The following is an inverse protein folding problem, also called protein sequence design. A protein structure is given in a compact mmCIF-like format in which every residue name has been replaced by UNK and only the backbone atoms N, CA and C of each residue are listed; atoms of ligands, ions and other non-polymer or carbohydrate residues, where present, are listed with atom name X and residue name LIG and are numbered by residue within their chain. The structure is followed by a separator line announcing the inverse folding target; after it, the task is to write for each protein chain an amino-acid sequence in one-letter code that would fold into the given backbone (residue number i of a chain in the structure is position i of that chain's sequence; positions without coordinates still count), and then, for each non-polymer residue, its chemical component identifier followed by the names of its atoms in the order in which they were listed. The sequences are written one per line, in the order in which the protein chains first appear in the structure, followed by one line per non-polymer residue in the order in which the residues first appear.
data_IF_676934963319
#
_entry.id   IF_676934963319
#
_cell.length_a   1.000
_cell.length_b   1.000
_cell.length_c   1.000
_cell.angle_alpha   90.00
_cell.angle_beta   90.00
_cell.angle_gamma   90.00
#
_symmetry.space_group_name_H-M   'P 1'
#
loop_
_entity.id
_entity.type
_entity.pdbx_description
1 polymer ?
#
# COMPACT_ATOMS: atom_id res chain seq x y z
N UNK A 1 12.76 -2.88 9.20
CA UNK A 1 12.83 -2.58 7.47
C UNK A 1 12.73 -0.77 7.68
N UNK A 2 13.16 -0.12 6.18
CA UNK A 2 13.28 0.97 6.98
C UNK A 2 11.68 1.71 7.01
N UNK A 3 10.65 1.25 6.52
CA UNK A 3 9.12 1.38 6.14
C UNK A 3 8.42 1.56 7.31
N UNK A 4 8.91 0.02 8.39
CA UNK A 4 8.10 -0.43 9.26
C UNK A 4 7.79 0.40 10.10
N UNK A 5 8.10 1.47 10.99
CA UNK A 5 8.06 2.81 12.10
C UNK A 5 7.43 3.61 10.97
N UNK A 6 6.91 3.53 9.58
CA UNK A 6 5.60 4.51 9.12
C UNK A 6 4.33 4.02 9.53
N UNK A 7 4.41 2.23 9.77
CA UNK A 7 2.98 1.92 9.42
C UNK A 7 2.67 1.77 11.15
N UNK A 8 4.03 1.71 11.62
CA UNK A 8 2.90 1.75 13.24
C UNK A 8 2.45 3.28 13.92
N UNK A 9 2.83 4.23 12.98
CA UNK A 9 2.31 5.36 13.22
C UNK A 9 0.66 6.19 13.26
N UNK A 10 0.00 4.80 12.71
CA UNK A 10 -1.19 4.74 11.70
C UNK A 10 -2.46 4.20 12.92
N UNK A 11 -3.67 5.66 12.70
CA UNK A 11 -4.30 5.68 13.20
C UNK A 11 -5.11 4.20 13.45
N UNK A 12 -5.25 3.65 11.86
CA UNK A 12 -5.97 2.01 11.70
C UNK A 12 -4.39 0.93 11.99
N UNK A 13 -3.56 1.54 12.67
CA UNK A 13 -2.39 0.10 12.53
C UNK A 13 -2.96 -0.89 13.34
N UNK A 14 -3.57 -2.12 12.65
CA UNK A 14 -3.21 -3.32 13.50
C UNK A 14 -2.57 -4.18 13.72
N UNK A 15 -1.61 -4.70 14.32
CA UNK A 15 -0.38 -5.72 14.67
C UNK A 15 -0.89 -6.87 14.23
N UNK A 16 -1.92 -7.42 15.04
CA UNK A 16 -2.21 -9.12 14.57
C UNK A 16 -3.71 -8.91 15.14
N UNK A 17 -4.25 -10.42 15.10
CA UNK A 17 -5.50 -10.62 15.18
C UNK A 17 -6.30 -10.81 16.82
N UNK A 18 -4.88 -10.43 17.78
CA UNK A 18 -5.32 -10.41 19.33
C UNK A 18 -5.32 -9.01 19.62
N UNK A 19 -4.08 -8.16 19.04
CA UNK A 19 -4.69 -6.46 18.79
C UNK A 19 -5.98 -5.96 18.14
N UNK A 20 -5.99 -6.87 17.27
CA UNK A 20 -7.40 -6.36 16.22
C UNK A 20 -8.87 -6.69 17.35
N UNK A 21 -9.17 -7.90 18.17
CA UNK A 21 -9.76 -8.15 18.99
C UNK A 21 -10.06 -7.14 20.11
N UNK A 22 -8.56 -6.31 20.90
CA UNK A 22 -8.38 -5.74 21.80
C UNK A 22 -9.01 -4.38 21.19
N UNK A 23 -8.75 -3.53 20.50
CA UNK A 23 -9.19 -2.65 20.14
C UNK A 23 -10.93 -2.52 19.54
N UNK A 24 -11.11 -3.25 19.37
CA UNK A 24 -12.48 -3.78 18.90
C UNK A 24 -13.46 -3.92 20.33
N UNK A 25 -12.91 -4.83 20.94
CA UNK A 25 -13.73 -4.84 22.51
C UNK A 25 -13.70 -3.51 23.19
N UNK A 26 -12.86 -2.38 22.99
CA UNK A 26 -12.86 -0.94 23.60
C UNK A 26 -13.79 -0.35 22.80
N UNK A 27 -14.46 -0.82 21.58
CA UNK A 27 -15.07 0.29 21.26
C UNK A 27 -16.37 0.34 21.48
N UNK A 28 -17.41 1.17 22.31
CA UNK A 28 -18.67 1.29 22.60
C UNK A 28 -19.58 1.75 21.23
N UNK A 29 -20.44 0.78 21.43
CA UNK A 29 -20.98 1.10 19.92
C UNK A 29 -22.09 1.59 20.44
N UNK A 30 -22.63 2.37 19.92
CA UNK A 30 -24.05 3.28 19.73
C UNK A 30 -25.34 2.30 18.91
N UNK A 31 -26.45 2.27 19.32
CA UNK A 31 -27.44 1.88 18.70
C UNK A 31 -27.82 2.15 17.64
N UNK A 32 -27.51 2.95 17.34
CA UNK A 32 -27.54 3.89 15.85
C UNK A 32 -26.32 3.21 15.01
N UNK A 33 -25.25 2.62 14.60
CA UNK A 33 -24.06 2.17 14.29
C UNK A 33 -24.26 1.93 13.06
N UNK A 34 -24.39 1.62 11.82
CA UNK A 34 -24.06 0.78 11.13
C UNK A 34 -22.84 0.31 10.78
N UNK A 35 -22.75 -1.11 11.12
CA UNK A 35 -21.35 -1.61 10.46
C UNK A 35 -21.53 -1.96 8.93
N UNK A 36 -20.25 -1.08 8.25
CA UNK A 36 -20.37 -1.23 7.41
C UNK A 36 -18.83 -2.62 6.53
N UNK A 37 -19.01 -3.50 5.58
CA UNK A 37 -17.72 -4.52 5.18
C UNK A 37 -17.81 -4.01 3.99
N UNK A 38 -16.07 -3.90 3.40
CA UNK A 38 -15.91 -3.83 2.12
C UNK A 38 -14.56 -5.17 1.46
N UNK A 39 -14.98 -5.65 0.89
CA UNK A 39 -13.91 -6.41 0.59
C UNK A 39 -13.50 -6.19 -0.80
N UNK A 40 -11.96 -5.64 -0.88
CA UNK A 40 -11.29 -5.27 -1.82
C UNK A 40 -10.21 -5.97 -2.63
N UNK A 41 -10.95 -6.27 -4.09
CA UNK A 41 -10.26 -6.67 -4.71
C UNK A 41 -8.42 -6.73 -5.06
N UNK A 42 -7.88 -7.54 -5.28
CA UNK A 42 -6.11 -6.92 -5.72
C UNK A 42 -5.73 -6.34 -5.60
N UNK A 43 -5.71 -5.91 -3.89
CA UNK A 43 -5.35 -4.51 -2.96
C UNK A 43 -3.51 -4.65 -3.52
N UNK A 44 -2.66 -5.43 -3.04
CA UNK A 44 -1.17 -5.26 -3.77
C UNK A 44 -0.95 -5.05 -5.11
N UNK A 45 -1.90 -5.52 -6.57
CA UNK A 45 -1.45 -5.11 -7.52
C UNK A 45 -2.48 -4.21 -8.29
N UNK A 46 -3.45 -3.42 -7.62
CA UNK A 46 -4.26 -2.32 -8.43
C UNK A 46 -2.94 -1.33 -8.23
N UNK A 47 -2.40 -1.60 -6.80
CA UNK A 47 -2.23 0.14 -6.97
C UNK A 47 -1.10 0.77 -7.88
N UNK A 48 -1.45 2.16 -7.89
CA UNK A 48 -0.69 2.84 -9.58
C UNK A 48 0.70 3.36 -8.65
N UNK A 49 2.11 3.04 -9.56
CA UNK A 49 2.93 3.16 -8.74
C UNK A 49 3.21 4.58 -8.13
N UNK A 50 3.38 5.63 -9.46
CA UNK A 50 2.91 7.05 -9.14
C UNK A 50 2.16 7.61 -7.78
N UNK A 51 0.86 6.88 -7.28
CA UNK A 51 0.35 6.97 -6.84
C UNK A 51 1.09 6.74 -5.14
N UNK A 52 1.51 5.10 -5.07
CA UNK A 52 2.13 5.05 -3.74
C UNK A 52 3.41 5.29 -3.62
N UNK A 53 4.43 5.84 -4.89
CA UNK A 53 5.26 6.70 -4.55
C UNK A 53 5.08 7.39 -3.83
N UNK A 54 4.14 8.49 -4.26
CA UNK A 54 3.45 10.06 -3.66
C UNK A 54 3.44 9.85 -2.36
N UNK A 55 2.25 8.58 -1.74
CA UNK A 55 2.13 8.32 -0.60
C UNK A 55 3.32 8.32 0.21
N UNK A 56 4.36 7.94 -0.21
CA UNK A 56 5.59 7.49 0.81
C UNK A 56 6.50 8.54 0.64
N UNK A 57 6.30 9.37 -0.20
CA UNK A 57 6.74 10.69 -0.22
C UNK A 57 6.44 11.99 0.83
N UNK A 58 4.86 11.77 0.98
CA UNK A 58 3.87 12.33 1.69
C UNK A 58 4.31 11.85 3.58
N UNK A 59 4.19 10.49 3.58
CA UNK A 59 4.37 10.24 4.82
C UNK A 59 5.71 10.07 5.04
N UNK A 60 6.76 10.33 4.67
CA UNK A 60 8.15 10.85 4.73
C UNK A 60 8.66 12.39 4.72
N UNK A 61 7.67 13.20 4.73
CA UNK A 61 7.28 14.59 4.86
C UNK A 61 6.87 14.60 6.29
N UNK A 62 6.10 14.31 6.83
CA UNK A 62 5.20 13.89 8.28
C UNK A 62 6.11 13.65 8.95
N UNK A 63 6.88 12.73 8.95
CA UNK A 63 7.66 12.24 10.34
C UNK A 63 9.55 12.77 9.85
N UNK A 64 9.54 13.91 9.21
CA UNK A 64 10.85 14.06 9.15
C UNK A 64 12.10 13.40 9.02
N UNK A 65 11.62 11.84 9.56
CA UNK A 65 13.21 11.16 8.95
C UNK A 65 12.56 9.96 7.66
N UNK A 66 13.00 9.81 7.04
CA UNK A 66 14.75 9.82 7.02
C UNK A 66 15.11 11.06 6.74
N UNK A 67 16.58 11.43 6.67
CA UNK A 67 17.11 12.76 5.76
C UNK A 67 16.69 12.94 4.05
N UNK A 68 16.88 14.27 3.48
CA UNK A 68 16.80 14.40 2.56
C UNK A 68 17.32 13.27 1.59
N UNK A 69 18.81 13.49 1.70
CA UNK A 69 19.31 12.13 0.50
C UNK A 69 18.80 11.11 0.65
N UNK A 70 18.63 10.31 1.91
CA UNK A 70 18.27 9.20 1.89
C UNK A 70 16.68 8.66 1.75
N UNK A 71 15.93 9.62 1.86
CA UNK A 71 14.49 9.74 1.42
C UNK A 71 14.67 9.23 -0.31
N UNK A 72 15.36 10.78 -1.22
CA UNK A 72 15.52 10.20 -2.07
C UNK A 72 16.11 8.56 -2.40
N UNK A 73 16.71 8.25 -1.76
CA UNK A 73 17.81 7.07 -2.49
C UNK A 73 16.25 6.14 -2.63
N UNK A 74 15.79 6.34 -1.16
CA UNK A 74 14.38 4.99 -0.93
C UNK A 74 13.99 4.92 -1.85
N UNK A 75 12.87 6.38 -2.65
CA UNK A 75 11.95 6.42 -3.24
C UNK A 75 12.70 6.23 -4.62
N UNK A 76 13.82 6.50 -5.20
CA UNK A 76 14.94 5.46 -5.90
C UNK A 76 14.67 4.40 -6.12
N UNK A 77 15.10 3.78 -5.12
CA UNK A 77 14.97 2.24 -4.89
C UNK A 77 14.11 1.47 -4.82
N UNK A 78 12.47 2.17 -4.26
CA UNK A 78 11.59 1.78 -4.81
C UNK A 78 10.79 1.71 -5.99
N UNK A 79 10.95 3.00 -6.46
CA UNK A 79 11.04 3.15 -8.11
C UNK A 79 11.62 1.98 -9.10
N UNK A 80 12.49 1.78 -8.86
CA UNK A 80 13.53 0.78 -9.15
C UNK A 80 12.52 -0.81 -9.37
N UNK A 81 12.31 -1.07 -8.47
CA UNK A 81 11.61 -2.49 -7.96
C UNK A 81 10.45 -2.55 -7.98
N UNK A 82 9.95 -1.43 -8.26
CA UNK A 82 8.40 -1.49 -8.74
C UNK A 82 8.27 -1.77 -10.54
N UNK A 83 9.04 -1.06 -11.02
CA UNK A 83 9.07 -1.12 -12.42
C UNK A 83 10.32 -1.94 -13.04
N UNK A 84 10.89 -2.39 -12.68
CA UNK A 84 11.95 -3.68 -12.11
C UNK A 84 11.32 -4.96 -12.15
N UNK A 85 9.97 -5.22 -12.06
CA UNK A 85 9.50 -6.53 -11.32
C UNK A 85 8.98 -7.42 -12.68
N UNK A 86 9.83 -8.32 -13.25
CA UNK A 86 9.51 -9.24 -13.82
C UNK A 86 9.25 -10.71 -13.38
N UNK A 87 8.07 -11.52 -13.89
CA UNK A 87 8.58 -13.28 -13.58
C UNK A 87 7.77 -13.91 -14.98
N UNK A 88 8.40 -15.39 -14.43
CA UNK A 88 8.20 -15.94 -15.86
C UNK A 88 6.69 -17.09 -15.45
N UNK A 89 6.15 -16.72 -16.00
CA UNK A 89 5.05 -17.80 -16.49
C UNK A 89 4.79 -18.41 -17.93
N UNK A 90 4.79 -19.90 -17.35
CA UNK A 90 4.61 -20.35 -19.37
C UNK A 90 5.43 -20.11 -20.24
N UNK A 91 6.62 -20.57 -19.80
CA UNK A 91 8.04 -19.61 -20.50
C UNK A 91 8.01 -18.19 -21.03
N UNK A 92 6.93 -17.40 -20.79
CA UNK A 92 6.74 -16.30 -21.13
C UNK A 92 7.24 -14.74 -19.83
N UNK A 93 8.07 -14.13 -20.24
CA UNK A 93 8.20 -13.26 -18.65
C UNK A 93 7.55 -12.43 -19.26
N UNK A 94 6.90 -11.61 -17.95
CA UNK A 94 6.09 -10.32 -17.81
C UNK A 94 6.07 -9.23 -16.60
N UNK A 95 6.29 -8.20 -17.07
CA UNK A 95 6.99 -6.91 -16.41
C UNK A 95 5.30 -6.66 -15.87
N UNK A 96 5.43 -6.52 -14.34
CA UNK A 96 4.32 -5.90 -13.87
C UNK A 96 4.55 -4.54 -13.62
N UNK A 97 3.51 -3.91 -14.63
CA UNK A 97 3.01 -2.70 -14.86
C UNK A 97 2.70 -1.73 -13.76
N UNK A 98 2.25 -2.50 -12.69
CA UNK A 98 1.35 -2.02 -11.41
C UNK A 98 1.13 -2.94 -10.33
N UNK A 99 0.92 -2.27 -9.28
CA UNK A 99 1.00 -2.56 -8.14
C UNK A 99 2.26 -3.29 -7.11
N UNK A 100 2.43 -3.59 -6.16
CA UNK A 100 3.75 -4.85 -5.94
C UNK A 100 3.83 -5.61 -5.85
N UNK A 101 4.69 -6.74 -6.18
CA UNK A 101 5.01 -8.10 -6.46
C UNK A 101 4.44 -8.56 -5.03
N UNK A 102 3.65 -9.59 -4.87
CA UNK A 102 3.06 -10.19 -4.15
C UNK A 102 4.98 -10.79 -2.88
N UNK A 103 4.97 -11.05 -2.23
CA UNK A 103 6.27 -11.56 -1.81
C UNK A 103 7.57 -10.39 -1.45
N UNK A 104 7.39 -9.33 -2.03
CA UNK A 104 8.64 -8.82 -1.84
C UNK A 104 8.41 -7.96 -0.21
N UNK A 105 9.53 -7.91 0.18
CA UNK A 105 9.17 -7.16 1.75
C UNK A 105 8.79 -6.11 2.41
N UNK A 106 9.12 -5.28 1.22
CA UNK A 106 8.31 -3.71 1.12
C UNK A 106 6.88 -3.41 0.61
N UNK A 107 6.43 -4.96 0.22
CA UNK A 107 5.17 -4.91 -0.53
C UNK A 107 4.09 -4.54 1.00
N UNK A 108 3.98 -4.88 2.27
CA UNK A 108 2.80 -4.69 3.74
C UNK A 108 3.07 -3.16 3.88
N UNK A 109 3.85 -2.37 3.92
CA UNK A 109 4.38 -1.24 4.42
C UNK A 109 4.24 -0.02 3.00
N UNK A 110 4.22 -0.53 1.80
CA UNK A 110 3.71 0.37 0.77
C UNK A 110 2.64 0.45 0.85
N UNK A 111 1.86 -0.50 0.92
CA UNK A 111 0.06 -0.74 1.12
C UNK A 111 -0.01 0.09 1.87
N UNK A 112 0.79 0.30 2.84
CA UNK A 112 0.25 1.21 4.46
C UNK A 112 0.02 2.36 4.17
N UNK A 113 1.12 2.30 3.15
CA UNK A 113 1.34 4.35 3.04
C UNK A 113 0.09 4.44 1.85
N UNK A 114 -0.16 3.67 0.97
CA UNK A 114 -1.46 4.52 -0.13
C UNK A 114 -2.33 4.47 0.67
N UNK A 115 -2.63 3.49 1.53
CA UNK A 115 -4.13 3.06 2.18
C UNK A 115 -4.52 3.72 3.03
N UNK A 116 -3.62 5.06 3.36
CA UNK A 116 -3.42 5.82 4.47
C UNK A 116 -4.13 7.41 3.79
N UNK A 117 -3.82 7.96 2.49
CA UNK A 117 -3.35 8.76 1.92
C UNK A 117 -5.02 8.52 1.03
N UNK A 118 -5.49 7.39 0.48
CA UNK A 118 -6.66 7.12 -0.28
C UNK A 118 -7.47 6.74 0.77
N UNK A 119 -7.76 5.88 1.77
CA UNK A 119 -8.63 6.04 2.70
C UNK A 119 -9.59 7.02 3.15
N UNK A 120 -8.81 8.12 3.54
CA UNK A 120 -9.38 9.23 3.83
C UNK A 120 -10.44 9.88 2.73
N UNK A 121 -9.25 9.80 1.30
CA UNK A 121 -9.71 10.40 0.76
C UNK A 121 -11.62 9.47 -0.05
N UNK A 122 -10.96 8.23 -0.34
CA UNK A 122 -12.22 7.26 -1.03
C UNK A 122 -13.29 6.96 0.15
N UNK A 123 -13.28 7.31 1.24
CA UNK A 123 -14.48 7.78 1.88
C UNK A 123 -15.48 8.80 1.59
N UNK A 124 -14.78 9.72 1.34
CA UNK A 124 -14.90 10.88 0.87
C UNK A 124 -15.48 10.99 -1.12
N UNK A 125 -14.97 10.43 -1.18
CA UNK A 125 -15.26 10.31 -3.03
C UNK A 125 -14.99 9.10 -3.13
N UNK A 126 -16.26 8.20 -3.84
CA UNK A 126 -16.83 7.43 -4.72
C UNK A 126 -15.82 7.37 -6.32
N UNK A 127 -14.51 7.02 -6.20
CA UNK A 127 -14.14 6.60 -7.36
C UNK A 127 -12.99 5.83 -7.11
N UNK A 128 -13.39 4.27 -7.12
CA UNK A 128 -12.98 3.19 -7.26
C UNK A 128 -13.61 2.47 -8.74
N UNK A 129 -13.90 3.34 -9.47
CA UNK A 129 -14.34 2.87 -11.06
C UNK A 129 -12.66 2.36 -11.80
N UNK A 130 -12.35 1.18 -12.07
CA UNK A 130 -11.38 0.82 -12.88
C UNK A 130 -9.90 0.38 -12.57
N UNK A 131 -9.77 0.03 -11.65
CA UNK A 131 -8.16 -0.12 -11.55
C UNK A 131 -7.77 -1.74 -11.44
N UNK A 132 -7.89 -2.17 -12.76
CA UNK A 132 -7.59 -3.96 -13.02
C UNK A 132 -5.86 -3.85 -13.17
N UNK A 133 -5.77 -4.88 -12.59
CA UNK A 133 -3.87 -5.40 -12.89
C UNK A 133 -3.86 -5.49 -14.14
N UNK A 134 -2.58 -4.66 -14.77
CA UNK A 134 -1.95 -4.65 -15.95
C UNK A 134 -0.85 -5.64 -16.06
N UNK A 135 -0.28 -6.48 -16.54
CA UNK A 135 0.83 -7.25 -16.67
C UNK A 135 0.76 -7.38 -18.25
N UNK A 136 2.51 -7.06 -18.47
CA UNK A 136 2.72 -7.08 -20.40
C UNK A 136 3.44 -8.06 -20.40
N UNK A 137 3.35 -8.69 -21.38
CA UNK A 137 4.63 -9.50 -21.86
C UNK A 137 5.57 -8.97 -22.56
N UNK A 138 6.81 -9.41 -21.75
CA UNK A 138 8.16 -8.38 -21.94
C UNK A 138 9.08 -9.31 -22.60
N UNK A 139 9.53 -9.30 -24.26
CA UNK A 139 10.26 -9.94 -25.14
C UNK A 139 11.57 -9.54 -24.64
N UNK A 140 12.22 -10.51 -24.08
CA UNK A 140 13.56 -10.65 -24.15
C UNK A 140 14.25 -10.36 -25.63
#
# INVERSE_FOLDING_TARGET
MVLQPLVKKLDSFVLDTSHLLRETNKLTLDSECILVGFDVEALYMSIPHSLGLEAIKLAFERIHRPNPEQRSFILQALNFVLHHNVFLFDSIHYLQCQGVAIGVKCAPSYRWSHLLLNVYHAVTLLKWQHVRCVMKPHRV
#
